data_IF_385309619129
#
_entry.id   IF_385309619129
#
_cell.length_a   1.000
_cell.length_b   1.000
_cell.length_c   1.000
_cell.angle_alpha   90.00
_cell.angle_beta   90.00
_cell.angle_gamma   90.00
#
_symmetry.space_group_name_H-M   'P 1'
#
loop_
_entity.id
_entity.type
_entity.pdbx_description
1 polymer ?
#
# COMPACT_ATOMS: atom_id res chain seq x y z
N UNK A 1 22.77 14.18 -19.90
CA UNK A 1 21.07 13.35 -19.41
C UNK A 1 20.16 13.52 -20.22
N UNK A 2 19.84 12.61 -21.13
CA UNK A 2 18.42 12.60 -21.88
C UNK A 2 17.21 12.91 -21.23
N UNK A 3 16.03 13.41 -21.84
CA UNK A 3 15.19 14.17 -21.73
C UNK A 3 14.04 12.97 -21.37
N UNK A 4 13.62 13.27 -20.11
CA UNK A 4 12.89 12.13 -19.67
C UNK A 4 11.23 12.00 -20.73
N UNK A 5 10.96 11.14 -21.44
CA UNK A 5 9.81 11.04 -21.81
C UNK A 5 8.88 9.71 -21.46
N UNK A 6 7.98 10.45 -21.82
CA UNK A 6 6.46 9.17 -20.87
C UNK A 6 6.55 8.18 -20.84
N UNK A 7 6.59 7.31 -22.44
CA UNK A 7 6.82 5.95 -22.45
C UNK A 7 7.98 5.49 -21.82
N UNK A 8 9.33 6.19 -21.57
CA UNK A 8 10.59 5.20 -20.77
C UNK A 8 10.19 5.27 -19.56
N UNK A 9 9.30 6.43 -18.62
CA UNK A 9 9.61 6.52 -17.21
C UNK A 9 8.26 5.31 -17.14
N UNK A 10 7.14 5.45 -17.99
CA UNK A 10 5.75 4.51 -17.69
C UNK A 10 6.19 2.53 -17.95
N UNK A 11 7.50 2.22 -18.77
CA UNK A 11 8.04 1.34 -18.36
C UNK A 11 8.95 0.84 -17.53
N UNK A 12 9.61 2.10 -17.32
CA UNK A 12 10.69 1.99 -16.11
C UNK A 12 9.93 1.65 -14.32
N UNK A 13 8.74 2.21 -14.71
CA UNK A 13 7.76 2.16 -13.23
C UNK A 13 7.44 0.92 -13.16
N UNK A 14 7.42 0.27 -14.77
CA UNK A 14 5.86 -1.18 -14.73
C UNK A 14 4.73 -1.09 -14.42
N UNK A 15 3.88 0.24 -14.51
CA UNK A 15 2.67 0.38 -14.81
C UNK A 15 1.66 -0.77 -15.27
N UNK A 16 0.75 -1.68 -14.77
CA UNK A 16 0.73 -2.96 -15.29
C UNK A 16 0.98 -4.26 -14.43
N UNK A 17 2.24 -3.63 -13.97
CA UNK A 17 2.70 -5.25 -13.67
C UNK A 17 2.13 -5.51 -12.11
N UNK A 18 2.83 -6.63 -11.67
CA UNK A 18 2.42 -7.16 -10.48
C UNK A 18 3.73 -7.25 -9.50
N UNK A 19 3.26 -7.12 -8.37
CA UNK A 19 4.84 -7.12 -7.20
C UNK A 19 4.50 -8.04 -6.43
N UNK A 20 4.73 -9.13 -5.81
CA UNK A 20 5.12 -10.43 -4.86
C UNK A 20 5.07 -9.39 -3.98
N UNK A 21 4.42 -9.60 -2.57
CA UNK A 21 4.32 -8.58 -1.41
C UNK A 21 4.07 -9.58 -0.15
N UNK A 22 4.59 -10.09 0.84
CA UNK A 22 3.93 -11.01 1.95
C UNK A 22 3.57 -10.18 2.99
N UNK A 23 2.53 -10.34 3.10
CA UNK A 23 1.60 -10.36 4.67
C UNK A 23 1.58 -10.82 5.79
N UNK A 24 1.74 -10.32 6.70
CA UNK A 24 1.17 -11.22 8.03
C UNK A 24 0.22 -10.50 9.08
N UNK A 25 -0.01 -11.30 9.30
CA UNK A 25 -1.51 -11.42 10.58
C UNK A 25 -1.38 -12.70 11.51
N UNK A 26 -2.42 -12.14 12.30
CA UNK A 26 -2.31 -13.09 13.56
C UNK A 26 -3.53 -14.10 13.10
N UNK A 27 -3.66 -15.26 13.68
CA UNK A 27 -4.67 -16.40 13.22
C UNK A 27 -5.59 -16.58 14.62
N UNK A 28 -6.71 -17.42 14.26
CA UNK A 28 -7.48 -17.55 15.57
C UNK A 28 -6.72 -17.84 17.09
N UNK A 29 -5.47 -18.68 17.37
CA UNK A 29 -4.72 -19.08 18.25
C UNK A 29 -3.87 -17.92 18.55
N UNK A 30 -3.69 -16.76 17.76
CA UNK A 30 -2.67 -15.82 17.91
C UNK A 30 -1.36 -16.05 17.68
N UNK A 31 -1.19 -16.90 16.75
CA UNK A 31 0.22 -17.22 16.34
C UNK A 31 0.01 -16.10 14.71
N UNK A 32 1.30 -16.44 14.45
CA UNK A 32 1.71 -15.68 13.34
C UNK A 32 1.33 -16.55 12.18
N UNK A 33 0.54 -15.98 11.37
CA UNK A 33 -0.02 -16.20 9.78
C UNK A 33 0.18 -15.19 8.77
N UNK A 34 0.50 -15.55 7.85
CA UNK A 34 0.85 -14.92 6.35
C UNK A 34 0.79 -15.95 5.13
N UNK A 35 0.78 -14.94 3.95
CA UNK A 35 0.42 -15.31 2.89
C UNK A 35 1.43 -14.39 2.19
N UNK A 36 1.31 -14.54 0.88
CA UNK A 36 1.70 -13.66 -0.41
C UNK A 36 0.79 -13.04 -1.57
N UNK A 37 1.05 -12.26 -1.12
CA UNK A 37 -0.03 -11.29 -2.69
C UNK A 37 0.22 -10.78 -3.58
N UNK A 38 -0.25 -10.49 -4.83
CA UNK A 38 0.34 -9.53 -5.62
C UNK A 38 -0.13 -8.25 -5.44
N UNK A 39 0.55 -7.46 -5.90
CA UNK A 39 0.45 -5.88 -5.69
C UNK A 39 0.37 -5.44 -7.12
N UNK A 40 -0.89 -4.98 -7.87
CA UNK A 40 -0.57 -3.99 -9.22
C UNK A 40 -0.56 -2.63 -9.16
N UNK A 41 0.77 -2.52 -10.23
CA UNK A 41 1.22 -1.43 -10.09
C UNK A 41 0.28 -0.50 -10.68
N UNK A 42 -0.91 0.17 -10.02
CA UNK A 42 -1.62 0.94 -10.93
C UNK A 42 -1.10 2.51 -11.16
N UNK A 43 -1.86 3.14 -12.25
CA UNK A 43 -1.64 4.34 -12.58
C UNK A 43 -1.95 5.29 -11.24
N UNK A 44 -1.38 6.52 -11.06
CA UNK A 44 -2.44 7.38 -10.39
C UNK A 44 -3.69 7.78 -10.80
N UNK A 45 -4.08 7.69 -11.90
CA UNK A 45 -5.37 7.95 -12.83
C UNK A 45 -6.25 6.98 -12.44
N UNK A 46 -5.80 5.76 -11.77
CA UNK A 46 -6.91 5.11 -11.60
C UNK A 46 -6.77 4.97 -9.78
N UNK A 47 -5.66 5.42 -9.51
CA UNK A 47 -5.84 5.14 -7.84
C UNK A 47 -6.63 6.43 -7.69
N UNK A 48 -6.78 7.47 -8.27
CA UNK A 48 -7.52 8.33 -7.90
C UNK A 48 -9.38 8.13 -8.48
N UNK A 49 -9.26 6.85 -8.97
CA UNK A 49 -10.30 6.61 -9.18
C UNK A 49 -11.29 4.86 -8.39
N UNK A 50 -10.05 5.02 -7.87
CA UNK A 50 -10.45 3.24 -6.95
C UNK A 50 -11.80 4.31 -6.18
N UNK A 51 -12.25 4.92 -5.65
CA UNK A 51 -13.40 5.20 -4.93
C UNK A 51 -14.35 5.17 -5.61
N UNK A 52 -14.15 5.27 -7.09
CA UNK A 52 -15.35 5.19 -7.70
C UNK A 52 -16.12 3.83 -7.87
N UNK A 53 -15.76 2.85 -7.07
CA UNK A 53 -16.30 1.28 -6.93
C UNK A 53 -17.71 1.33 -6.00
N UNK A 54 -17.18 2.73 -4.38
CA UNK A 54 -18.88 2.66 -4.11
C UNK A 54 -19.72 3.41 -5.05
N UNK A 55 -19.50 3.93 -6.03
CA UNK A 55 -20.73 4.39 -7.00
C UNK A 55 -21.58 5.57 -5.56
N UNK A 56 -20.13 6.46 -4.96
CA UNK A 56 -20.91 7.05 -4.15
C UNK A 56 -22.07 9.01 -5.15
N UNK A 57 -23.00 9.10 -4.58
CA UNK A 57 -23.22 10.71 -5.29
C UNK A 57 -22.50 11.49 -4.96
N UNK A 58 -21.77 11.77 -3.89
CA UNK A 58 -21.03 12.61 -3.20
C UNK A 58 -19.20 11.95 -3.07
N UNK A 59 -18.70 12.79 -4.24
CA UNK A 59 -17.10 12.14 -3.28
C UNK A 59 -16.99 12.90 -2.21
N UNK A 60 -17.36 13.73 -1.58
CA UNK A 60 -16.80 14.27 -0.56
C UNK A 60 -17.02 13.56 1.05
N UNK A 61 -17.79 12.36 1.19
CA UNK A 61 -18.82 11.63 2.04
C UNK A 61 -17.87 10.14 1.92
N UNK A 62 -16.87 10.23 1.04
CA UNK A 62 -16.27 9.25 1.30
C UNK A 62 -15.42 9.02 2.47
N UNK A 63 -15.22 8.17 3.33
CA UNK A 63 -14.68 7.72 4.56
C UNK A 63 -13.37 7.31 4.26
N UNK A 64 -12.42 7.70 4.78
CA UNK A 64 -10.50 6.92 4.91
C UNK A 64 -10.78 5.58 4.87
N UNK A 65 -11.59 5.16 5.53
CA UNK A 65 -11.81 3.60 5.17
C UNK A 65 -12.20 2.57 4.03
N UNK A 66 -13.10 3.43 3.94
CA UNK A 66 -13.69 3.04 2.64
C UNK A 66 -12.49 3.38 1.33
N UNK A 67 -12.17 4.20 1.71
CA UNK A 67 -11.08 5.04 0.52
C UNK A 67 -10.16 3.47 0.27
N UNK A 68 -9.52 3.20 1.76
CA UNK A 68 -8.21 2.11 1.91
C UNK A 68 -8.79 0.78 1.29
N UNK A 69 -9.94 0.93 1.45
CA UNK A 69 -11.12 -0.87 1.05
C UNK A 69 -10.27 -0.52 -0.41
N UNK A 70 -10.94 0.16 -1.13
CA UNK A 70 -11.20 0.61 -2.61
C UNK A 70 -9.59 0.64 -3.07
N UNK A 71 -8.98 1.11 -2.47
CA UNK A 71 -7.43 1.11 -2.74
C UNK A 71 -7.14 -0.39 -2.46
N UNK A 72 -7.08 -1.29 -1.83
CA UNK A 72 -6.91 -2.79 -1.97
C UNK A 72 -7.62 -3.13 -2.44
N UNK A 73 -9.20 -2.83 -2.99
CA UNK A 73 -9.57 -4.00 -3.99
C UNK A 73 -9.43 -3.55 -5.11
N UNK A 74 -8.57 -2.38 -5.37
CA UNK A 74 -8.43 -2.03 -7.22
C UNK A 74 -6.37 -2.69 -7.21
N UNK A 75 -5.71 -2.94 -5.93
CA UNK A 75 -4.69 -3.15 -6.44
C UNK A 75 -3.88 -4.39 -5.83
N UNK A 76 -5.09 -5.26 -4.63
CA UNK A 76 -4.67 -7.02 -4.38
C UNK A 76 -4.92 -7.90 -5.15
N UNK A 77 -4.46 -8.71 -5.86
CA UNK A 77 -4.53 -9.45 -6.65
C UNK A 77 -4.08 -10.83 -5.72
N UNK A 78 -4.82 -12.08 -6.08
CA UNK A 78 -4.35 -13.17 -5.57
C UNK A 78 -3.28 -14.05 -6.48
N UNK A 79 -3.58 -13.94 -7.76
CA UNK A 79 -2.94 -14.28 -8.56
C UNK A 79 -2.90 -13.53 -9.95
N UNK A 80 -2.08 -13.40 -11.00
CA UNK A 80 -2.09 -12.62 -12.30
C UNK A 80 -3.91 -12.64 -12.82
N UNK A 81 -4.02 -11.25 -12.94
CA UNK A 81 -5.54 -11.18 -13.63
C UNK A 81 -6.94 -11.83 -12.50
N UNK A 82 -6.66 -12.53 -11.36
CA UNK A 82 -7.04 -12.42 -9.93
C UNK A 82 -7.11 -11.43 -8.74
N UNK A 83 -8.55 -10.92 -8.65
CA UNK A 83 -8.44 -10.27 -7.29
C UNK A 83 -8.63 -11.47 -6.22
N UNK A 84 -7.54 -10.43 -4.99
CA UNK A 84 -8.16 -11.30 -3.57
C UNK A 84 -9.32 -11.18 -3.34
N UNK A 85 -10.18 -10.48 -3.57
CA UNK A 85 -11.29 -9.90 -2.96
C UNK A 85 -12.32 -9.90 -4.52
N UNK A 86 -13.56 -10.35 -4.57
CA UNK A 86 -14.44 -10.62 -5.32
C UNK A 86 -15.32 -9.09 -5.88
N UNK A 87 -15.52 -8.77 -4.15
CA UNK A 87 -15.91 -7.55 -4.50
C UNK A 87 -15.74 -6.74 -3.74
N UNK A 88 -15.93 -5.41 -3.70
CA UNK A 88 -15.42 -4.22 -2.43
C UNK A 88 -15.99 -3.76 -1.09
N UNK A 89 -16.92 -5.06 -1.08
CA UNK A 89 -17.42 -5.58 0.36
C UNK A 89 -16.90 -6.04 1.01
N UNK A 90 -16.17 -7.50 0.25
CA UNK A 90 -15.68 -8.71 1.05
C UNK A 90 -14.57 -8.24 1.83
N UNK A 91 -13.96 -7.01 1.26
CA UNK A 91 -12.92 -6.46 1.80
C UNK A 91 -13.71 -6.07 3.79
N UNK A 92 -14.47 -6.11 4.31
CA UNK A 92 -15.58 -6.16 5.48
C UNK A 92 -15.44 -7.51 5.86
N UNK A 93 -14.98 -8.21 5.51
CA UNK A 93 -14.75 -9.66 6.02
C UNK A 93 -14.13 -10.32 6.60
N UNK A 94 -12.79 -9.43 7.10
CA UNK A 94 -11.69 -9.44 7.50
C UNK A 94 -11.23 -8.53 8.59
N UNK A 95 -10.20 -9.49 9.00
CA UNK A 95 -10.09 -8.41 10.38
C UNK A 95 -9.10 -6.64 9.83
N UNK A 96 -9.38 -5.57 10.69
CA UNK A 96 -9.03 -4.95 10.64
C UNK A 96 -7.13 -5.27 10.28
N UNK A 97 -6.59 -5.63 11.61
CA UNK A 97 -5.14 -6.33 11.14
C UNK A 97 -4.82 -6.52 9.82
N UNK A 98 -5.81 -7.52 9.47
CA UNK A 98 -5.73 -7.87 7.92
C UNK A 98 -5.62 -6.85 7.03
N UNK A 99 -6.70 -6.12 6.81
CA UNK A 99 -6.73 -4.84 6.12
C UNK A 99 -5.85 -3.92 6.21
N UNK A 100 -5.23 -3.44 7.07
CA UNK A 100 -4.07 -2.36 7.28
C UNK A 100 -2.89 -3.31 6.92
N UNK A 101 -2.61 -4.43 7.09
CA UNK A 101 -1.33 -5.54 6.40
C UNK A 101 -1.53 -5.27 4.67
N UNK A 102 -2.40 -5.63 4.30
CA UNK A 102 -2.89 -5.28 2.67
C UNK A 102 -2.67 -3.96 2.34
N UNK A 103 -3.24 -3.31 3.05
CA UNK A 103 -2.85 -1.69 3.05
C UNK A 103 -1.37 -1.09 2.79
N UNK A 104 -0.58 -1.52 3.71
CA UNK A 104 1.03 -1.40 4.10
C UNK A 104 1.93 -1.88 2.87
N UNK A 105 1.07 -3.16 2.82
CA UNK A 105 1.54 -3.83 1.48
C UNK A 105 1.37 -3.28 -0.05
N UNK A 106 0.14 -3.15 -0.07
CA UNK A 106 0.34 -1.71 -1.29
C UNK A 106 0.73 -0.65 -1.17
N UNK A 107 0.61 0.42 -0.38
CA UNK A 107 1.64 1.68 -0.05
C UNK A 107 3.00 1.16 -0.15
N UNK A 108 3.73 0.17 0.10
CA UNK A 108 5.27 0.35 -0.01
C UNK A 108 5.49 -0.07 -1.81
N UNK A 109 4.32 -0.62 -2.33
CA UNK A 109 5.00 0.02 -3.52
C UNK A 109 4.05 1.05 -4.60
N UNK A 110 3.60 1.25 -4.19
CA UNK A 110 2.48 2.33 -5.01
C UNK A 110 2.61 3.97 -4.42
N UNK A 111 3.29 3.71 -2.99
CA UNK A 111 3.43 4.92 -1.99
C UNK A 111 1.95 5.97 -2.15
N UNK A 112 1.08 5.48 -1.90
CA UNK A 112 -0.15 6.80 -2.00
C UNK A 112 0.06 7.62 -0.87
N UNK A 113 0.90 7.26 0.56
CA UNK A 113 0.78 7.64 1.22
C UNK A 113 2.37 8.80 1.58
N UNK A 114 3.20 8.70 0.01
CA UNK A 114 4.39 9.84 -0.18
C UNK A 114 5.32 9.39 0.54
N UNK A 115 5.30 8.08 1.85
CA UNK A 115 6.59 7.97 2.74
C UNK A 115 7.40 7.18 2.81
N UNK A 116 7.60 6.62 1.55
CA UNK A 116 8.30 6.20 0.69
C UNK A 116 9.18 6.73 -0.79
N UNK A 117 8.36 8.11 -0.45
CA UNK A 117 9.22 8.82 -2.05
C UNK A 117 10.48 9.33 -1.55
N UNK A 118 11.27 9.07 -2.37
CA UNK A 118 12.81 9.19 -2.23
C UNK A 118 13.45 10.51 -1.68
N UNK A 119 12.70 11.62 -1.87
CA UNK A 119 12.78 12.79 -0.23
C UNK A 119 12.90 12.16 0.24
N UNK A 120 12.09 11.26 1.58
CA UNK A 120 11.71 11.10 2.43
C UNK A 120 12.91 9.99 3.19
N UNK A 121 13.10 9.28 2.01
CA UNK A 121 14.44 8.09 2.68
C UNK A 121 15.65 8.89 2.41
N UNK A 122 16.11 9.96 2.08
CA UNK A 122 17.01 10.52 1.96
C UNK A 122 17.54 11.44 2.93
N UNK A 123 16.64 11.70 3.54
CA UNK A 123 16.37 12.97 4.91
C UNK A 123 16.11 12.32 6.40
N UNK A 124 15.81 10.29 6.22
CA UNK A 124 16.05 9.82 7.48
C UNK A 124 17.62 8.88 7.72
N UNK A 125 18.72 9.54 6.62
CA UNK A 125 19.95 8.79 7.25
C UNK A 125 20.58 9.65 7.48
N UNK A 126 20.09 10.97 8.39
CA UNK A 126 20.69 12.28 9.26
C UNK A 126 19.92 11.90 11.07
N UNK A 127 20.66 11.56 11.83
CA UNK A 127 20.82 11.14 12.91
C UNK A 127 19.60 10.32 13.61
N UNK A 128 20.32 9.29 14.16
CA UNK A 128 20.53 8.91 15.47
C UNK A 128 21.41 7.77 15.58
N UNK A 129 22.61 8.33 15.31
CA UNK A 129 24.00 7.30 16.16
C UNK A 129 24.06 7.64 17.52
N UNK A 130 23.60 6.53 18.29
CA UNK A 130 23.80 6.79 19.33
C UNK A 130 25.19 7.30 19.94
N UNK A 131 24.56 8.33 20.66
CA UNK A 131 25.81 8.87 21.83
C UNK A 131 25.28 8.50 23.13
N UNK A 132 25.35 8.05 23.83
CA UNK A 132 24.86 6.93 25.41
C UNK A 132 26.14 7.89 26.42
N UNK A 133 25.64 9.18 27.06
CA UNK A 133 26.11 9.89 28.16
C UNK A 133 25.54 9.82 29.02
N UNK A 134 25.23 8.43 29.78
CA UNK A 134 26.01 8.39 31.05
C UNK A 134 25.34 9.36 32.13
N UNK A 135 24.46 8.57 33.29
CA UNK A 135 23.37 9.07 34.61
C UNK A 135 25.02 10.26 35.35
N UNK A 136 24.39 10.93 35.66
CA UNK A 136 24.91 11.43 37.22
C UNK A 136 23.56 11.73 37.97
N UNK A 137 23.45 10.54 38.88
CA UNK A 137 22.90 10.77 39.68
C UNK A 137 23.75 11.74 40.88
N UNK A 138 23.31 13.23 41.33
CA UNK A 138 23.43 13.47 42.72
C UNK A 138 22.42 14.91 42.96
#
# INVERSE_FOLDING_TARGET
>A
MARLTLEQTHQELGIGSYVEKPIRYRDKNGNEAGGEVLILIASHDEIVKAPDVWKLKNKAELTIDQLKKALIFLTVYHEEGEKFFPTVEDTGRLSSEVIEALYKAADEVLDFSGKNSISNQTMSSGASSSSMELAEEQ
#
